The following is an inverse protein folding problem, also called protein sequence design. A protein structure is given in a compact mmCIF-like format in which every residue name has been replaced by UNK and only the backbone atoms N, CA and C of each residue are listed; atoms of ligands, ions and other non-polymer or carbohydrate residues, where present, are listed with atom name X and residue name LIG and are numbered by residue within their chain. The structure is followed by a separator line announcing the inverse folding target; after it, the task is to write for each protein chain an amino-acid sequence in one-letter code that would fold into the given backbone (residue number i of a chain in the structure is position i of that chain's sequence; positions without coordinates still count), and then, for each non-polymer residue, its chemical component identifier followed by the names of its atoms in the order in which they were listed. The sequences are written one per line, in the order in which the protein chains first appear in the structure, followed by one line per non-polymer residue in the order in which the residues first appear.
data_IF_247941009966
#
_entry.id   IF_247941009966
#
_cell.length_a   1.000
_cell.length_b   1.000
_cell.length_c   1.000
_cell.angle_alpha   90.00
_cell.angle_beta   90.00
_cell.angle_gamma   90.00
#
_symmetry.space_group_name_H-M   'P 1'
#
loop_
_entity.id
_entity.type
_entity.pdbx_description
1 polymer ?
#
# COMPACT_ATOMS: atom_id res chain seq x y z
N UNK A 1 0.21 -3.03 8.15
CA UNK A 1 0.04 -3.80 6.72
C UNK A 1 -1.63 -3.80 7.14
N UNK A 2 -2.30 -3.70 5.64
CA UNK A 2 -3.79 -3.84 6.09
C UNK A 2 -4.70 -5.24 6.19
N UNK A 3 -5.50 -5.36 7.00
CA UNK A 3 -6.08 -6.36 7.27
C UNK A 3 -6.95 -7.37 6.38
N UNK A 4 -7.28 -7.91 6.32
CA UNK A 4 -8.24 -8.39 5.36
C UNK A 4 -9.67 -7.87 5.25
N UNK A 5 -10.15 -7.66 6.58
CA UNK A 5 -11.51 -6.89 6.96
C UNK A 5 -11.31 -5.18 7.03
N UNK A 6 -10.21 -4.93 7.20
CA UNK A 6 -10.21 -3.70 6.73
C UNK A 6 -10.03 -3.46 5.22
N UNK A 7 -9.48 -4.63 4.47
CA UNK A 7 -9.24 -4.58 3.07
C UNK A 7 -10.70 -4.42 2.44
N UNK A 8 -11.80 -5.15 2.95
CA UNK A 8 -13.23 -5.39 2.69
C UNK A 8 -13.89 -3.89 2.81
N UNK A 9 -13.71 -3.66 4.01
CA UNK A 9 -14.56 -2.07 4.38
C UNK A 9 -14.06 -1.40 3.49
N UNK A 10 -12.43 -1.18 2.75
CA UNK A 10 -11.88 -0.03 1.65
C UNK A 10 -13.04 -0.42 0.47
N UNK A 11 -13.46 -1.71 0.20
CA UNK A 11 -13.46 -2.00 -1.14
C UNK A 11 -15.78 -2.12 -1.01
N UNK A 12 -15.77 -2.03 0.14
CA UNK A 12 -17.19 -2.00 0.59
C UNK A 12 -17.82 -0.84 0.07
N UNK A 13 -16.88 0.32 0.64
CA UNK A 13 -17.37 2.05 0.34
C UNK A 13 -17.49 2.16 -1.28
N UNK A 14 -16.52 1.70 -2.06
CA UNK A 14 -16.96 1.92 -3.21
C UNK A 14 -17.85 1.52 -3.64
N UNK A 15 -18.64 0.46 -3.31
CA UNK A 15 -19.92 -0.28 -3.74
C UNK A 15 -21.36 0.14 -3.16
N UNK A 16 -21.21 0.51 -1.41
CA UNK A 16 -22.27 0.70 -1.25
C UNK A 16 -22.39 1.89 -0.17
N UNK A 17 -21.69 3.14 -0.26
CA UNK A 17 -20.68 4.51 0.27
C UNK A 17 -20.98 4.45 2.05
N UNK A 18 -21.24 2.73 2.66
CA UNK A 18 -21.34 2.66 4.04
C UNK A 18 -20.33 2.19 4.42
N UNK A 19 -19.08 3.11 4.02
CA UNK A 19 -17.45 3.00 5.13
C UNK A 19 -18.10 3.72 6.47
N UNK A 20 -17.67 2.90 7.74
CA UNK A 20 -17.79 3.09 8.89
C UNK A 20 -15.84 3.87 8.82
N UNK A 21 -16.03 4.95 9.72
CA UNK A 21 -14.62 6.18 9.69
C UNK A 21 -13.53 5.23 10.32
N UNK A 22 -12.46 5.27 9.84
CA UNK A 22 -11.27 4.70 11.10
C UNK A 22 -11.36 5.78 12.10
N UNK A 23 -11.52 5.30 13.38
CA UNK A 23 -11.49 6.45 14.13
C UNK A 23 -10.62 6.44 15.22
N UNK A 24 -10.21 5.68 15.24
CA UNK A 24 -8.97 5.23 16.91
C UNK A 24 -7.68 4.90 16.13
N UNK A 25 -6.70 5.04 16.75
CA UNK A 25 -5.46 4.51 16.98
C UNK A 25 -5.24 3.86 18.02
N UNK A 26 -4.52 2.87 18.38
CA UNK A 26 -4.26 2.09 19.19
C UNK A 26 -3.08 1.72 19.20
N UNK A 27 -2.11 1.44 20.44
CA UNK A 27 -0.94 1.34 20.48
C UNK A 27 -0.57 0.07 21.76
N UNK A 28 0.50 -1.02 21.40
CA UNK A 28 0.17 -2.46 22.28
C UNK A 28 1.73 -2.64 21.85
N UNK A 29 1.87 -3.79 22.71
CA UNK A 29 3.22 -4.76 23.13
C UNK A 29 3.73 -5.90 22.45
N UNK A 30 2.73 -6.28 21.13
CA UNK A 30 2.53 -7.07 20.56
C UNK A 30 3.81 -7.24 19.42
N UNK A 31 4.72 -8.36 19.70
CA UNK A 31 5.69 -8.36 18.70
C UNK A 31 5.75 -9.61 17.32
N UNK A 32 4.65 -10.22 17.25
CA UNK A 32 4.37 -10.90 15.81
C UNK A 32 4.14 -10.00 14.86
N UNK A 33 4.99 -10.70 13.92
CA UNK A 33 5.06 -9.74 12.38
C UNK A 33 3.07 -9.50 11.61
N UNK A 34 2.60 -8.06 11.90
CA UNK A 34 1.38 -8.43 11.13
C UNK A 34 1.06 -9.39 10.10
N UNK A 35 -0.08 -9.89 10.00
CA UNK A 35 -0.99 -10.67 9.10
C UNK A 35 -1.83 -10.01 8.57
N UNK A 36 -2.29 -10.66 7.34
CA UNK A 36 -3.89 -9.96 6.75
C UNK A 36 -5.04 -10.51 7.92
N UNK A 37 -4.92 -11.49 8.61
CA UNK A 37 -5.64 -12.33 9.17
C UNK A 37 -5.62 -11.67 10.40
N UNK A 38 -5.03 -10.31 11.07
CA UNK A 38 -5.15 -10.14 12.19
C UNK A 38 -6.09 -9.47 12.49
N UNK A 39 -7.43 -9.65 13.61
CA UNK A 39 -8.04 -9.04 13.90
C UNK A 39 -8.15 -8.18 15.38
N UNK A 40 -6.81 -7.88 16.05
CA UNK A 40 -6.28 -7.75 17.17
C UNK A 40 -4.79 -6.90 16.90
N UNK A 41 -4.67 -5.57 17.78
CA UNK A 41 -3.44 -6.09 18.40
C UNK A 41 -3.13 -7.00 19.54
N UNK A 42 -1.71 -7.48 19.20
CA UNK A 42 -1.47 -8.87 19.89
C UNK A 42 -1.43 -8.59 21.05
N UNK A 43 -1.01 -6.96 21.64
CA UNK A 43 -1.68 -7.01 23.37
C UNK A 43 -1.60 -5.03 22.91
N UNK A 44 -2.83 -5.09 22.78
CA UNK A 44 -3.52 -3.34 23.17
C UNK A 44 -3.11 -2.61 24.79
N UNK A 45 -2.72 -2.00 24.76
CA UNK A 45 -2.29 -1.40 25.82
C UNK A 45 -3.07 -0.06 26.09
N UNK A 46 -3.61 1.07 24.92
CA UNK A 46 -4.21 1.92 25.04
C UNK A 46 -4.80 2.59 23.61
N UNK A 47 -5.42 3.27 23.65
CA UNK A 47 -6.36 3.50 22.34
C UNK A 47 -7.23 5.05 22.76
N UNK A 48 -6.72 5.91 21.58
CA UNK A 48 -7.50 7.40 21.31
C UNK A 48 -8.21 7.56 20.26
N UNK A 49 -8.82 8.62 20.11
CA UNK A 49 -9.09 8.93 19.04
C UNK A 49 -8.30 9.91 18.05
N UNK A 50 -8.24 9.26 16.94
CA UNK A 50 -7.34 9.76 15.43
C UNK A 50 -7.80 10.93 15.03
N UNK A 51 -7.10 11.87 14.32
CA UNK A 51 -7.28 12.56 13.55
C UNK A 51 -7.16 12.26 12.59
N UNK A 52 -7.41 13.06 11.16
CA UNK A 52 -6.81 12.58 10.09
C UNK A 52 -6.32 13.72 8.50
N UNK A 53 -5.78 13.49 8.26
CA UNK A 53 -5.69 14.29 6.65
C UNK A 53 -5.23 13.65 5.47
N UNK A 54 -5.35 13.89 4.30
CA UNK A 54 -5.58 13.16 3.12
C UNK A 54 -4.76 13.93 2.62
N UNK A 55 -3.26 13.59 2.43
CA UNK A 55 -2.26 13.74 1.16
C UNK A 55 -2.73 13.18 -0.10
N UNK A 56 -3.21 13.85 -0.82
CA UNK A 56 -3.70 13.69 -2.87
C UNK A 56 -2.80 13.66 -3.68
N UNK A 57 -1.49 14.80 -3.63
CA UNK A 57 -0.94 14.31 -3.94
C UNK A 57 0.36 12.98 -3.69
N UNK A 58 0.61 12.81 -2.54
CA UNK A 58 1.34 11.80 -2.34
C UNK A 58 0.51 10.36 -2.24
N UNK A 59 -0.85 10.67 -2.52
CA UNK A 59 -1.88 9.02 -2.08
C UNK A 59 -1.00 8.85 -0.83
N UNK A 60 -0.97 9.99 0.22
CA UNK A 60 -1.27 9.15 1.80
C UNK A 60 -2.28 9.65 2.33
N UNK A 61 -2.91 8.47 3.01
CA UNK A 61 -3.91 8.87 4.45
C UNK A 61 -3.00 8.90 5.84
N UNK A 62 -3.21 10.31 6.34
CA UNK A 62 -2.34 10.05 7.59
C UNK A 62 -3.20 10.30 8.57
N UNK A 63 -3.44 9.39 9.54
CA UNK A 63 -3.28 9.29 10.94
C UNK A 63 -2.78 10.14 12.17
N UNK A 64 -3.36 10.88 12.68
CA UNK A 64 -2.60 11.57 13.80
C UNK A 64 -3.32 10.99 15.74
N UNK A 65 -3.03 10.61 16.36
CA UNK A 65 -3.12 10.79 17.67
C UNK A 65 -2.09 10.89 18.91
N UNK A 66 -2.73 12.04 19.65
CA UNK A 66 -1.63 12.57 21.38
C UNK A 66 -1.81 11.04 22.05
N UNK A 67 -0.45 10.95 22.61
CA UNK A 67 -0.12 9.54 23.42
C UNK A 67 0.83 10.70 24.48
N UNK A 68 0.72 10.22 25.52
CA UNK A 68 1.76 10.61 26.60
C UNK A 68 2.67 9.59 26.38
N UNK A 69 3.76 10.28 27.22
CA UNK A 69 5.17 9.37 27.14
C UNK A 69 4.96 8.26 27.91
N UNK A 70 4.19 8.06 28.91
CA UNK A 70 4.26 6.73 30.13
C UNK A 70 3.36 6.00 29.06
N UNK A 71 2.24 6.13 27.38
CA UNK A 71 1.69 5.40 27.34
C UNK A 71 2.07 4.91 26.04
N UNK A 72 3.41 5.79 25.72
CA UNK A 72 3.83 5.04 24.49
C UNK A 72 5.34 4.13 24.99
N UNK A 73 5.64 4.44 26.23
CA UNK A 73 6.63 3.37 26.42
C UNK A 73 6.70 2.44 27.29
N UNK A 74 7.44 1.24 26.14
CA UNK A 74 7.39 -0.32 25.75
C UNK A 74 6.50 -0.47 24.77
N UNK A 75 6.22 0.18 24.22
CA UNK A 75 4.85 -0.29 23.33
C UNK A 75 5.74 -0.59 22.10
N UNK A 76 5.38 -1.80 20.68
CA UNK A 76 6.19 -2.48 20.13
C UNK A 76 5.06 -2.43 18.53
N UNK A 77 3.97 -1.59 18.52
CA UNK A 77 2.78 -1.78 17.93
C UNK A 77 2.00 -0.64 17.86
N UNK A 78 1.57 -0.73 16.74
CA UNK A 78 0.36 0.37 16.64
C UNK A 78 -0.78 -0.25 15.53
N UNK A 79 -2.01 -0.13 15.82
CA UNK A 79 -3.39 -0.40 14.77
C UNK A 79 -4.42 0.99 14.60
N UNK A 80 -5.10 0.74 13.79
CA UNK A 80 -6.24 1.74 13.17
C UNK A 80 -7.28 0.83 13.53
N UNK A 81 -8.35 1.60 14.25
CA UNK A 81 -9.31 0.85 13.81
C UNK A 81 -10.64 1.54 13.76
N UNK A 82 -11.86 0.98 13.43
CA UNK A 82 -13.19 1.91 13.24
C UNK A 82 -13.77 1.88 14.39
N UNK A 83 -15.04 2.95 14.64
CA UNK A 83 -15.90 2.71 15.51
C UNK A 83 -16.29 1.38 16.26
N UNK A 84 -16.72 0.68 15.18
CA UNK A 84 -17.00 -0.89 15.47
C UNK A 84 -16.19 -2.12 16.30
N UNK A 85 -14.88 -1.23 16.48
CA UNK A 85 -13.74 -2.36 16.92
C UNK A 85 -12.90 -3.38 15.66
N UNK A 86 -13.29 -2.64 14.26
CA UNK A 86 -12.69 -3.50 13.20
C UNK A 86 -11.19 -3.26 12.89
N UNK A 87 -10.37 -3.92 12.70
CA UNK A 87 -8.92 -3.57 12.73
C UNK A 87 -8.41 -3.53 11.53
N UNK A 88 -8.49 -2.04 11.14
CA UNK A 88 -8.20 -1.76 9.55
C UNK A 88 -6.82 -2.33 8.96
N UNK A 89 -5.61 -1.62 10.07
CA UNK A 89 -4.18 -1.88 10.05
C UNK A 89 -3.55 -1.98 11.48
N UNK A 90 -2.31 -3.28 11.01
CA UNK A 90 -1.39 -3.06 12.16
C UNK A 90 0.10 -3.29 11.49
N UNK A 91 0.95 -2.60 12.54
CA UNK A 91 1.85 -2.58 12.14
C UNK A 91 3.02 -2.91 13.55
N UNK A 92 4.17 -2.95 12.86
CA UNK A 92 5.16 -3.23 14.35
C UNK A 92 6.41 -2.38 13.93
N UNK A 93 7.23 -1.62 15.37
CA UNK A 93 8.00 -0.97 14.77
C UNK A 93 9.17 -1.44 16.67
N UNK A 94 10.11 -1.29 16.48
CA UNK A 94 11.21 -1.12 17.57
C UNK A 94 10.93 -0.48 18.66
N UNK A 95 10.61 -1.52 20.14
CA UNK A 95 10.43 -0.67 20.89
C UNK A 95 10.91 0.60 21.87
N UNK A 96 9.74 1.64 22.23
CA UNK A 96 10.46 3.07 22.45
C UNK A 96 10.90 2.46 23.86
N UNK A 97 11.68 3.12 24.40
CA UNK A 97 12.76 2.95 25.28
C UNK A 97 12.93 4.55 25.90
N UNK A 98 13.22 4.65 27.58
CA UNK A 98 13.21 5.60 28.18
C UNK A 98 14.09 6.71 27.86
N UNK A 99 15.16 5.89 26.97
CA UNK A 99 16.39 6.57 26.36
C UNK A 99 15.70 7.79 25.37
N UNK A 100 14.70 7.50 24.82
CA UNK A 100 14.27 7.70 23.46
C UNK A 100 13.36 9.33 23.80
N UNK A 101 12.53 9.24 25.29
CA UNK A 101 11.87 9.82 25.89
C UNK A 101 12.55 10.70 27.06
N UNK A 102 12.62 12.10 26.23
CA UNK A 102 13.52 13.07 27.00
C UNK A 102 12.45 13.42 27.85
N UNK A 103 11.37 13.65 28.35
CA UNK A 103 10.12 13.94 29.11
C UNK A 103 9.12 13.10 29.11
N UNK A 104 8.70 12.16 30.44
CA UNK A 104 7.85 11.74 30.42
C UNK A 104 6.25 12.42 30.46
N UNK A 105 6.26 13.49 30.58
CA UNK A 105 4.91 14.38 30.64
C UNK A 105 4.41 14.92 29.56
N UNK A 106 5.49 14.88 28.54
CA UNK A 106 5.01 15.29 27.19
C UNK A 106 4.04 14.80 26.34
N UNK A 107 3.22 15.13 25.49
CA UNK A 107 2.54 14.29 24.86
C UNK A 107 3.06 14.57 23.27
N UNK A 108 3.00 12.80 23.20
CA UNK A 108 3.87 12.46 21.52
C UNK A 108 3.03 12.31 20.49
N UNK A 109 3.27 13.07 19.40
CA UNK A 109 2.00 12.91 18.55
C UNK A 109 2.52 11.73 17.54
N UNK A 110 1.85 10.38 17.75
CA UNK A 110 2.09 9.41 16.92
C UNK A 110 1.35 9.39 15.38
N UNK A 111 2.19 9.01 14.81
CA UNK A 111 1.52 9.48 13.04
C UNK A 111 2.26 8.01 12.23
N UNK A 112 0.43 7.63 11.88
CA UNK A 112 0.09 6.25 11.18
C UNK A 112 0.02 6.76 9.89
N UNK A 113 0.55 6.14 8.48
CA UNK A 113 0.70 6.85 7.37
C UNK A 113 0.33 5.19 6.83
N UNK A 114 -0.87 5.75 5.75
CA UNK A 114 -1.39 4.07 5.00
C UNK A 114 -1.26 5.18 3.41
N UNK A 115 0.29 4.52 2.61
CA UNK A 115 0.04 4.63 1.61
C UNK A 115 -1.06 3.94 0.88
N UNK A 116 -1.57 5.13 -0.66
CA UNK A 116 -1.87 4.29 -1.01
C UNK A 116 -1.37 4.23 -3.01
N UNK A 117 -0.35 3.08 -2.63
CA UNK A 117 0.22 3.01 -3.71
C UNK A 117 -0.74 2.66 -4.70
N UNK A 118 -0.48 3.49 -6.20
CA UNK A 118 -1.27 3.66 -7.21
C UNK A 118 -1.17 2.57 -7.91
N UNK A 119 -1.34 0.99 -7.09
CA UNK A 119 -1.27 -0.02 -7.96
C UNK A 119 -2.63 -0.25 -8.29
N UNK A 120 -3.50 0.49 -8.90
CA UNK A 120 -4.54 0.19 -9.57
C UNK A 120 -5.18 2.13 -9.94
N UNK A 121 -4.51 2.94 -9.79
CA UNK A 121 -4.87 4.31 -9.90
C UNK A 121 -4.08 4.40 -11.05
N UNK A 122 -5.18 4.60 -12.45
CA UNK A 122 -4.74 4.91 -13.94
C UNK A 122 -3.96 5.94 -14.05
N UNK A 123 -2.24 5.15 -14.30
CA UNK A 123 -1.20 5.64 -14.31
C UNK A 123 -1.73 5.59 -16.18
N UNK A 124 -1.22 6.70 -16.71
CA UNK A 124 -1.77 7.06 -18.41
C UNK A 124 -0.26 5.94 -18.63
N UNK A 125 -0.48 5.00 -19.59
CA UNK A 125 0.14 4.24 -20.19
C UNK A 125 0.54 5.02 -21.94
N UNK A 126 1.91 4.82 -22.33
CA UNK A 126 2.10 5.60 -23.67
C UNK A 126 2.13 3.84 -24.32
N UNK A 127 2.42 4.55 -26.21
CA UNK A 127 3.10 3.58 -26.96
C UNK A 127 4.31 3.67 -26.91
N UNK A 128 5.03 2.13 -26.80
CA UNK A 128 6.26 2.07 -27.14
C UNK A 128 6.91 2.51 -28.88
N UNK A 129 7.94 3.36 -29.18
CA UNK A 129 8.39 3.83 -30.26
C UNK A 129 9.08 2.20 -30.69
N UNK A 130 9.42 1.16 -30.27
CA UNK A 130 9.88 0.13 -30.52
C UNK A 130 8.13 -1.00 -31.16
N UNK A 131 7.36 -1.20 -30.45
CA UNK A 131 6.74 -2.00 -31.01
C UNK A 131 4.70 -1.34 -30.39
N UNK A 132 3.53 -1.23 -31.37
CA UNK A 132 2.89 -0.70 -30.75
C UNK A 132 2.07 -1.93 -29.37
N UNK A 133 2.14 -2.90 -29.44
CA UNK A 133 1.35 -4.00 -28.23
C UNK A 133 2.70 -4.03 -26.89
N UNK A 134 3.79 -2.85 -27.12
CA UNK A 134 4.82 -2.76 -26.15
C UNK A 134 4.54 -1.08 -25.29
N UNK A 135 3.69 -1.46 -23.94
CA UNK A 135 3.31 -0.25 -23.21
C UNK A 135 4.10 0.30 -22.09
N UNK A 136 4.40 1.76 -21.98
CA UNK A 136 4.99 1.79 -20.76
C UNK A 136 4.64 3.33 -20.19
N UNK A 137 4.60 3.08 -18.91
CA UNK A 137 4.60 4.33 -18.42
C UNK A 137 5.76 4.57 -16.96
N UNK A 138 6.11 5.81 -16.58
CA UNK A 138 6.80 5.91 -15.40
C UNK A 138 6.51 5.41 -14.30
N UNK A 139 7.32 5.10 -13.28
CA UNK A 139 7.36 4.04 -12.19
C UNK A 139 8.37 4.80 -11.23
N UNK A 140 7.74 5.83 -10.01
CA UNK A 140 9.32 6.20 -8.95
C UNK A 140 9.62 4.92 -8.57
N UNK A 141 9.15 3.92 -7.62
CA UNK A 141 9.79 3.01 -7.05
C UNK A 141 10.41 1.93 -7.78
N UNK A 142 11.73 0.94 -7.90
CA UNK A 142 11.61 -0.27 -8.35
C UNK A 142 10.97 -1.14 -8.50
N UNK A 143 10.58 -1.52 -9.67
CA UNK A 143 9.44 -2.80 -9.56
C UNK A 143 10.41 -4.27 -9.62
N UNK A 144 9.36 -4.67 -8.80
CA UNK A 144 10.00 -6.22 -8.60
C UNK A 144 8.71 -7.45 -9.33
N UNK A 145 7.86 -6.80 -9.80
CA UNK A 145 6.72 -7.87 -10.64
C UNK A 145 5.67 -7.07 -11.04
N UNK A 146 4.62 -7.49 -11.90
CA UNK A 146 3.82 -7.17 -12.06
C UNK A 146 2.67 -8.39 -12.49
N UNK A 147 1.35 -8.01 -12.40
CA UNK A 147 0.17 -9.24 -12.45
C UNK A 147 -0.44 -8.15 -13.38
N UNK A 148 -1.83 -9.22 -14.03
CA UNK A 148 -2.87 -8.89 -14.12
C UNK A 148 -3.97 -9.29 -13.69
N UNK A 149 -4.88 -8.66 -12.95
CA UNK A 149 -5.64 -9.20 -12.14
C UNK A 149 -7.17 -9.78 -12.61
N UNK A 150 -7.65 -9.29 -13.78
CA UNK A 150 -8.49 -9.85 -14.42
C UNK A 150 -8.57 -11.31 -14.66
N UNK A 151 -7.53 -11.76 -15.43
CA UNK A 151 -6.81 -13.02 -16.02
C UNK A 151 -5.95 -13.49 -14.51
N UNK A 152 -5.23 -13.26 -13.91
CA UNK A 152 -4.35 -14.07 -12.42
C UNK A 152 -3.37 -14.42 -13.00
N UNK A 153 -2.45 -13.49 -14.47
CA UNK A 153 -1.83 -13.79 -15.04
C UNK A 153 -0.50 -13.02 -14.11
N UNK A 154 0.64 -13.58 -13.94
CA UNK A 154 1.84 -12.75 -13.45
C UNK A 154 2.68 -12.76 -14.81
N UNK A 155 3.22 -11.32 -14.97
CA UNK A 155 4.02 -11.51 -16.10
C UNK A 155 5.72 -12.19 -15.52
N UNK A 156 6.36 -12.52 -16.38
CA UNK A 156 7.71 -12.43 -16.79
C UNK A 156 8.86 -11.72 -16.82
N UNK A 157 9.64 -11.33 -16.05
CA UNK A 157 10.32 -9.98 -16.05
C UNK A 157 11.54 -10.42 -17.07
N UNK A 158 11.12 -9.63 -18.07
CA UNK A 158 11.99 -9.17 -19.41
C UNK A 158 13.86 -8.77 -19.11
N UNK A 159 14.48 -9.06 -19.62
CA UNK A 159 16.45 -8.74 -19.51
C UNK A 159 16.23 -7.28 -20.01
N UNK A 160 15.48 -7.04 -20.92
CA UNK A 160 15.49 -5.63 -22.16
C UNK A 160 14.88 -5.86 -23.06
N UNK A 161 14.09 -4.63 -23.79
CA UNK A 161 12.98 -3.99 -24.27
C UNK A 161 12.92 -5.18 -25.40
N UNK A 162 14.49 -5.27 -26.47
CA UNK A 162 13.90 -6.25 -27.08
C UNK A 162 13.75 -7.91 -26.96
N UNK A 163 13.87 -7.97 -26.03
CA UNK A 163 13.47 -9.23 -25.03
C UNK A 163 11.63 -9.47 -25.64
N UNK A 164 11.17 -8.19 -25.33
CA UNK A 164 9.49 -8.10 -25.47
C UNK A 164 9.02 -8.07 -26.77
N UNK A 165 9.68 -7.97 -27.61
CA UNK A 165 9.44 -7.88 -28.92
C UNK A 165 8.72 -9.49 -29.59
N UNK A 166 8.04 -9.29 -30.84
CA UNK A 166 7.37 -10.31 -31.44
C UNK A 166 6.41 -10.80 -30.41
N UNK A 167 6.06 -12.03 -30.70
CA UNK A 167 4.99 -13.07 -29.97
C UNK A 167 5.17 -13.19 -28.42
N UNK A 168 6.22 -12.34 -27.84
CA UNK A 168 6.17 -12.44 -26.69
C UNK A 168 5.20 -12.23 -26.07
N UNK A 169 4.44 -12.85 -24.99
CA UNK A 169 3.02 -12.35 -24.01
C UNK A 169 3.36 -11.97 -23.03
N UNK A 170 2.44 -11.35 -21.64
CA UNK A 170 2.82 -11.50 -20.21
C UNK A 170 4.60 -11.04 -20.34
N UNK A 171 4.70 -10.01 -20.40
CA UNK A 171 6.08 -9.81 -20.03
C UNK A 171 5.82 -7.98 -19.58
N UNK A 172 7.64 -8.20 -18.41
CA UNK A 172 7.71 -6.51 -17.86
C UNK A 172 9.03 -6.55 -18.25
N UNK A 173 9.52 -5.18 -18.09
CA UNK A 173 10.86 -4.66 -17.62
C UNK A 173 10.64 -3.40 -17.79
N UNK A 174 11.56 -3.30 -16.73
CA UNK A 174 12.01 -1.70 -15.66
C UNK A 174 13.20 -1.61 -16.17
N UNK A 175 12.86 -0.08 -16.44
CA UNK A 175 14.32 0.17 -16.73
C UNK A 175 14.33 1.47 -15.52
N UNK A 176 15.80 0.89 -14.95
CA UNK A 176 16.07 1.66 -13.76
C UNK A 176 16.55 2.86 -13.86
N UNK A 177 17.15 3.48 -15.11
CA UNK A 177 17.52 4.28 -15.34
C UNK A 177 16.70 5.45 -16.19
N UNK A 178 15.62 5.18 -16.67
CA UNK A 178 14.75 6.35 -17.44
C UNK A 178 13.62 6.21 -16.32
N UNK A 179 13.52 4.89 -15.31
CA UNK A 179 12.66 4.82 -14.67
C UNK A 179 10.86 4.18 -15.31
N UNK A 180 11.35 4.09 -16.42
CA UNK A 180 10.19 3.16 -17.34
C UNK A 180 9.50 2.02 -16.71
N UNK A 181 8.78 1.77 -16.44
CA UNK A 181 8.01 0.28 -16.61
C UNK A 181 7.25 -0.18 -18.04
N UNK A 182 8.03 -0.96 -18.52
CA UNK A 182 7.10 -1.72 -19.57
C UNK A 182 6.70 -2.68 -19.52
N UNK A 183 5.77 -2.84 -20.17
CA UNK A 183 4.73 -4.12 -20.38
C UNK A 183 3.89 -4.20 -21.51
N UNK A 184 4.20 -5.89 -21.72
CA UNK A 184 3.26 -6.52 -23.39
C UNK A 184 2.20 -7.44 -22.44
N UNK A 185 1.35 -7.18 -22.71
CA UNK A 185 -0.12 -7.95 -22.25
C UNK A 185 -0.28 -9.77 -22.83
N UNK A 186 -1.06 -10.11 -21.88
CA UNK A 186 -1.41 -11.83 -22.06
C UNK A 186 -1.86 -12.14 -23.48
N UNK A 187 -2.95 -10.65 -23.59
CA UNK A 187 -3.64 -10.19 -25.18
C UNK A 187 -2.89 -9.26 -26.17
N UNK A 188 -1.66 -9.38 -26.28
CA UNK A 188 -1.08 -8.21 -26.73
C UNK A 188 -1.70 -6.79 -26.69
N UNK A 189 -2.42 -6.01 -26.58
CA UNK A 189 -3.37 -4.86 -26.08
C UNK A 189 -2.39 -4.11 -26.53
N UNK A 190 -3.39 -2.97 -27.04
CA UNK A 190 -2.50 -1.35 -27.46
C UNK A 190 -2.81 -0.84 -26.71
N UNK A 191 -2.67 0.74 -26.42
CA UNK A 191 -2.74 1.47 -25.92
C UNK A 191 -4.71 2.14 -25.63
N UNK A 192 -5.66 1.57 -26.87
CA UNK A 192 -6.83 1.54 -26.97
C UNK A 192 -7.74 0.57 -26.33
N UNK A 193 -6.58 -0.57 -25.55
CA UNK A 193 -7.35 -1.96 -24.95
C UNK A 193 -6.87 -1.88 -23.54
N UNK A 194 -5.42 -1.58 -23.15
CA UNK A 194 -4.86 -1.64 -21.76
C UNK A 194 -5.36 -1.11 -21.13
N UNK A 195 -6.43 -0.01 -20.96
CA UNK A 195 -7.07 0.20 -19.74
C UNK A 195 -8.84 -0.46 -19.64
N UNK A 196 -8.85 -1.25 -20.09
CA UNK A 196 -9.56 -2.34 -19.69
C UNK A 196 -8.77 -3.84 -18.58
N UNK A 197 -8.03 -3.21 -18.51
CA UNK A 197 -6.80 -4.58 -17.70
C UNK A 197 -6.51 -3.92 -16.70
N UNK A 198 -6.97 -4.72 -15.80
CA UNK A 198 -6.37 -4.36 -13.80
C UNK A 198 -4.95 -5.15 -13.88
N UNK A 199 -3.94 -4.04 -14.21
CA UNK A 199 -2.75 -4.51 -14.25
C UNK A 199 -1.79 -4.12 -12.46
N UNK A 200 -2.10 -4.87 -11.98
CA UNK A 200 -1.28 -4.53 -10.68
C UNK A 200 0.58 -4.75 -10.97
N UNK A 201 1.14 -4.02 -10.12
CA UNK A 201 2.49 -3.55 -10.06
C UNK A 201 3.17 -3.72 -8.72
N UNK A 202 4.25 -4.18 -8.72
CA UNK A 202 4.62 -4.64 -7.28
C UNK A 202 6.12 -3.95 -7.34
N UNK A 203 5.71 -3.09 -6.10
CA UNK A 203 7.07 -2.16 -5.99
C UNK A 203 7.91 -2.50 -5.10
N UNK A 204 9.15 -2.38 -4.45
CA UNK A 204 10.42 -2.60 -3.82
C UNK A 204 9.86 -1.00 -2.68
#
# INVERSE_FOLDING_TARGET
MISTLGRSLIMNRTVNDIMKPITYMALGKGTNNPSRQDLHLGKETVRKLADYTVDIENNVLIFKAGFTAKEVLNTTEIGLFTEEDVLVSRDVYETVTDDILEDTTSTINMEYRIHFDTAGVHKQWYTSSIEDTILYRFENNPVIGVRELNTDTGYIRARSLEEMQGQAKARYYYDVTTRNLYIKTSSLDTINTVDSKDIAVLIK
#
